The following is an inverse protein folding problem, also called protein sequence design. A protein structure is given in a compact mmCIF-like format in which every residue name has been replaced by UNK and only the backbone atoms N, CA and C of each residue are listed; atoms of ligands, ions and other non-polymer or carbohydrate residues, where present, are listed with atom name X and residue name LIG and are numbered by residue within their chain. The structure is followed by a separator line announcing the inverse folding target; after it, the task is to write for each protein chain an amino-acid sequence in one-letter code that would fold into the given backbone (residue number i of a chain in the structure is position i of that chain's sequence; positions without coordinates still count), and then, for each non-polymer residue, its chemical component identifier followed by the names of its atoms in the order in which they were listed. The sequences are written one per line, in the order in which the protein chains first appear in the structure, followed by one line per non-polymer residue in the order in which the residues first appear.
data_IF_598009830199
#
_entry.id   IF_598009830199
#
_cell.length_a   1.000
_cell.length_b   1.000
_cell.length_c   1.000
_cell.angle_alpha   90.00
_cell.angle_beta   90.00
_cell.angle_gamma   90.00
#
_symmetry.space_group_name_H-M   'P 1'
#
loop_
_entity.id
_entity.type
_entity.pdbx_description
1 polymer ?
#
# COMPACT_ATOMS: atom_id res chain seq x y z
N UNK A 1 -13.85 -60.98 -8.78
CA UNK A 1 -14.80 -60.57 -7.59
C UNK A 1 -13.54 -58.55 -7.76
N UNK A 2 -13.35 -57.69 -7.78
CA UNK A 2 -12.41 -56.75 -7.97
C UNK A 2 -12.88 -55.39 -7.59
N UNK A 3 -12.96 -55.40 -6.76
CA UNK A 3 -13.91 -54.05 -5.95
C UNK A 3 -12.50 -52.80 -6.17
N UNK A 4 -13.01 -51.98 -7.04
CA UNK A 4 -12.12 -50.84 -7.62
C UNK A 4 -12.94 -50.12 -6.91
N UNK A 5 -11.92 -49.33 -5.25
CA UNK A 5 -12.08 -48.38 -4.42
C UNK A 5 -11.91 -46.93 -5.36
N UNK A 6 -12.98 -46.45 -5.79
CA UNK A 6 -12.68 -44.99 -6.73
C UNK A 6 -12.46 -43.89 -5.52
N UNK A 7 -11.80 -43.74 -5.12
CA UNK A 7 -10.97 -42.38 -3.89
C UNK A 7 -11.59 -40.78 -5.31
N UNK A 8 -12.33 -40.53 -5.14
CA UNK A 8 -13.25 -39.48 -5.44
C UNK A 8 -12.10 -38.21 -4.17
N UNK A 9 -11.46 -37.56 -4.96
CA UNK A 9 -10.17 -36.59 -4.66
C UNK A 9 -11.30 -35.42 -4.73
N UNK A 10 -12.11 -35.29 -3.63
CA UNK A 10 -12.35 -33.62 -3.46
C UNK A 10 -11.75 -33.22 -3.26
N UNK A 11 -11.06 -32.60 -3.80
CA UNK A 11 -10.35 -31.11 -4.01
C UNK A 11 -11.16 -30.02 -4.23
N UNK A 12 -11.92 -29.85 -2.92
CA UNK A 12 -12.71 -28.92 -2.28
C UNK A 12 -11.62 -27.13 -2.70
N UNK A 13 -11.77 -26.78 -3.76
CA UNK A 13 -11.19 -25.84 -4.25
C UNK A 13 -11.63 -24.40 -3.45
N UNK A 14 -10.73 -23.51 -2.72
CA UNK A 14 -11.30 -22.41 -1.58
C UNK A 14 -12.03 -21.90 -2.55
N UNK A 15 -12.85 -20.75 -2.38
CA UNK A 15 -13.89 -19.56 -3.00
C UNK A 15 -12.50 -18.86 -2.79
N UNK A 16 -12.34 -17.73 -4.02
CA UNK A 16 -12.03 -16.77 -3.80
C UNK A 16 -12.25 -15.70 -3.34
N UNK A 17 -11.78 -14.79 -2.70
CA UNK A 17 -11.75 -13.79 -2.20
C UNK A 17 -12.81 -12.54 -2.85
N UNK A 18 -13.54 -11.88 -2.76
CA UNK A 18 -14.04 -10.87 -3.10
C UNK A 18 -13.44 -9.42 -3.44
N UNK A 19 -13.68 -8.69 -4.21
CA UNK A 19 -13.39 -7.46 -4.49
C UNK A 19 -12.68 -6.73 -3.23
N UNK A 20 -12.02 -6.34 -2.15
CA UNK A 20 -11.60 -5.68 -0.85
C UNK A 20 -11.82 -4.03 -1.34
N UNK A 21 -11.94 -3.44 -2.68
CA UNK A 21 -12.43 -1.72 -1.84
C UNK A 21 -13.44 -1.32 -1.68
N UNK A 22 -14.64 -1.80 -1.17
CA UNK A 22 -15.56 -1.25 0.01
C UNK A 22 -15.34 -1.11 0.77
N UNK A 23 -14.75 -2.67 1.18
CA UNK A 23 -14.49 -2.77 2.65
C UNK A 23 -13.14 -1.89 3.06
N UNK A 24 -11.89 -1.83 2.15
CA UNK A 24 -11.02 -0.74 2.71
C UNK A 24 -11.35 0.73 2.70
N UNK A 25 -12.35 1.18 1.80
CA UNK A 25 -12.31 2.54 1.84
C UNK A 25 -13.79 2.99 2.85
N UNK A 26 -14.38 1.72 3.35
CA UNK A 26 -15.35 1.85 4.89
C UNK A 26 -14.40 1.92 5.87
N UNK A 27 -13.32 1.14 6.11
CA UNK A 27 -12.60 1.08 7.41
C UNK A 27 -11.74 2.20 7.32
N UNK A 28 -10.76 2.91 6.12
CA UNK A 28 -9.96 3.83 5.85
C UNK A 28 -10.76 5.43 5.96
N UNK A 29 -11.80 5.02 5.78
CA UNK A 29 -12.81 6.32 6.38
C UNK A 29 -13.32 6.48 7.80
N UNK A 30 -13.28 5.79 8.18
CA UNK A 30 -13.36 5.21 9.71
C UNK A 30 -12.44 5.82 10.37
N UNK A 31 -11.22 5.64 10.03
CA UNK A 31 -10.19 6.04 10.28
C UNK A 31 -9.64 7.65 10.38
N UNK A 32 -10.01 8.01 9.19
CA UNK A 32 -9.62 9.47 8.58
C UNK A 32 -10.55 10.78 9.34
N UNK A 33 -11.83 9.77 9.90
CA UNK A 33 -12.88 10.45 11.05
C UNK A 33 -11.96 10.65 12.25
N UNK A 34 -11.25 9.98 12.62
CA UNK A 34 -10.36 9.71 14.10
C UNK A 34 -9.19 11.11 14.13
N UNK A 35 -8.82 10.96 12.37
CA UNK A 35 -6.90 11.82 11.93
C UNK A 35 -7.64 12.95 11.88
N UNK A 36 -9.32 13.00 12.25
CA UNK A 36 -9.32 14.64 11.64
C UNK A 36 -8.72 15.97 12.07
N UNK A 37 -8.08 16.71 11.50
CA UNK A 37 -7.42 17.66 12.06
C UNK A 37 -5.94 17.88 12.80
N UNK A 38 -5.33 17.13 12.30
CA UNK A 38 -4.44 16.52 12.35
C UNK A 38 -3.07 16.96 11.28
N UNK A 39 -2.18 17.58 11.53
CA UNK A 39 -1.19 18.63 10.88
C UNK A 39 -0.52 18.09 9.80
N UNK A 40 -0.96 16.41 9.83
CA UNK A 40 0.06 15.91 8.56
C UNK A 40 -1.50 15.51 7.42
N UNK A 41 -2.48 15.88 8.35
CA UNK A 41 -3.64 14.93 7.39
C UNK A 41 -3.94 16.42 6.00
N UNK A 42 -4.10 15.82 4.36
CA UNK A 42 -4.38 16.87 3.65
C UNK A 42 -5.82 17.01 3.60
N UNK A 43 -7.26 18.14 3.94
CA UNK A 43 -8.25 17.41 3.95
C UNK A 43 -8.85 18.09 2.40
N UNK A 44 -7.58 18.28 1.57
CA UNK A 44 -8.17 18.26 -0.01
C UNK A 44 -8.26 17.06 -0.26
N UNK A 45 -7.85 15.68 0.23
CA UNK A 45 -7.69 14.37 -0.48
C UNK A 45 -8.97 13.31 0.33
N UNK A 46 -9.59 12.88 -0.28
CA UNK A 46 -10.55 11.51 0.35
C UNK A 46 -9.59 10.09 0.15
N UNK A 47 -10.47 9.54 0.92
CA UNK A 47 -10.10 8.13 1.24
C UNK A 47 -10.54 7.39 -0.26
N UNK A 48 -10.18 6.77 -0.68
CA UNK A 48 -10.33 6.13 -1.75
C UNK A 48 -9.45 5.07 -2.32
N UNK A 49 -9.93 3.46 -2.93
CA UNK A 49 -9.19 2.26 -3.26
C UNK A 49 -9.46 2.53 -4.71
N UNK A 50 -7.70 2.97 -5.16
CA UNK A 50 -7.73 3.11 -6.49
C UNK A 50 -7.65 1.66 -7.82
N UNK A 51 -8.11 1.58 -8.38
CA UNK A 51 -7.76 -0.19 -9.14
C UNK A 51 -7.06 -1.06 -8.70
N UNK A 52 -8.49 -1.48 -7.43
CA UNK A 52 -8.34 -2.38 -7.18
C UNK A 52 -8.04 -3.84 -8.42
N UNK A 53 -7.35 -4.79 -8.67
CA UNK A 53 -7.26 -5.76 -9.74
C UNK A 53 -6.87 -7.09 -9.21
N UNK A 54 -7.35 -8.01 -9.58
CA UNK A 54 -6.32 -9.24 -9.85
C UNK A 54 -5.00 -9.35 -10.44
N UNK A 55 -3.96 -9.59 -9.09
CA UNK A 55 -2.54 -10.03 -9.75
C UNK A 55 -1.93 -11.27 -9.00
N UNK A 56 -1.62 -11.88 -10.24
CA UNK A 56 -1.19 -13.44 -9.53
C UNK A 56 -2.72 -14.26 -8.00
N UNK A 57 -2.18 -14.59 -7.07
CA UNK A 57 -3.14 -15.24 -6.22
C UNK A 57 -3.50 -13.81 -5.19
N UNK A 58 -3.61 -12.50 -5.53
CA UNK A 58 -3.78 -11.59 -4.63
C UNK A 58 -4.47 -10.51 -5.33
N UNK A 59 -5.44 -9.49 -4.81
CA UNK A 59 -5.42 -8.26 -4.81
C UNK A 59 -4.68 -7.10 -4.95
N UNK A 60 -4.46 -6.73 -6.10
CA UNK A 60 -3.42 -5.22 -6.28
C UNK A 60 -3.95 -4.21 -6.22
N UNK A 61 -3.47 -3.15 -5.63
CA UNK A 61 -4.64 -1.92 -5.97
C UNK A 61 -3.56 -0.82 -4.95
N UNK A 62 -3.89 0.56 -5.51
CA UNK A 62 -4.00 1.57 -4.41
C UNK A 62 -4.76 2.19 -3.59
N UNK A 63 -4.26 2.39 -2.06
CA UNK A 63 -4.73 3.04 -1.27
C UNK A 63 -4.60 4.33 -0.92
N UNK A 64 -5.47 5.31 -1.82
CA UNK A 64 -5.63 6.99 -1.40
C UNK A 64 -6.02 7.31 -0.28
N UNK A 65 -5.24 8.40 0.61
CA UNK A 65 -5.95 8.52 2.17
C UNK A 65 -5.42 9.77 2.68
N UNK A 66 -5.97 10.46 3.22
CA UNK A 66 -5.58 12.38 3.32
C UNK A 66 -4.14 12.60 4.35
N UNK A 67 -3.39 11.33 4.40
CA UNK A 67 -2.24 11.57 4.71
C UNK A 67 -0.85 10.27 3.78
N UNK A 68 -1.14 9.37 3.18
CA UNK A 68 -0.53 8.70 2.19
C UNK A 68 -1.26 8.02 1.60
N UNK A 69 -0.28 7.53 0.03
CA UNK A 69 -1.05 6.94 -0.98
C UNK A 69 0.03 5.51 -0.66
N UNK A 70 -0.60 4.63 -0.44
CA UNK A 70 0.11 2.97 -0.65
C UNK A 70 -0.47 2.27 -1.36
N UNK A 71 0.76 1.04 -2.66
CA UNK A 71 0.38 0.20 -2.46
C UNK A 71 -0.21 -0.91 -1.60
N UNK A 72 -1.23 -1.93 -2.24
CA UNK A 72 -1.99 -2.71 -1.20
C UNK A 72 -2.26 -3.86 -2.04
N UNK A 73 -1.38 -4.97 -0.93
CA UNK A 73 -1.77 -6.73 -1.47
C UNK A 73 -2.71 -6.68 -0.66
N UNK A 74 -3.70 -7.57 -0.81
CA UNK A 74 -4.80 -8.36 -0.11
C UNK A 74 -4.89 -9.92 -0.53
N UNK A 75 -5.30 -11.24 -0.04
CA UNK A 75 -5.62 -12.17 -0.09
C UNK A 75 -7.07 -11.92 -1.19
N UNK A 76 -6.46 -12.68 -2.33
CA UNK A 76 -7.60 -13.12 -3.24
C UNK A 76 -8.04 -14.53 -3.22
N UNK A 77 -6.95 -15.26 -3.09
CA UNK A 77 -7.01 -16.81 -3.11
C UNK A 77 -6.29 -17.13 -2.06
N UNK A 78 -7.04 -17.88 -0.72
CA UNK A 78 -6.68 -17.89 0.22
C UNK A 78 -5.27 -18.81 0.38
N UNK A 79 -5.10 -19.68 -0.35
CA UNK A 79 -4.48 -20.97 -0.51
C UNK A 79 -2.97 -20.29 -0.88
N UNK A 80 -2.91 -19.29 -1.60
CA UNK A 80 -1.71 -18.17 -1.91
C UNK A 80 -1.31 -17.05 -1.70
N UNK A 81 -2.30 -16.81 0.05
CA UNK A 81 -1.46 -15.65 0.93
C UNK A 81 -0.21 -16.25 1.55
N UNK A 82 0.29 -15.71 1.90
CA UNK A 82 1.47 -15.68 3.07
C UNK A 82 1.42 -15.00 4.51
N UNK A 83 0.61 -15.48 5.39
CA UNK A 83 0.30 -14.82 6.52
C UNK A 83 1.80 -14.83 7.24
N UNK A 84 1.51 -12.90 7.30
CA UNK A 84 3.10 -12.60 8.18
C UNK A 84 2.36 -11.88 9.57
N UNK A 85 3.78 -11.88 10.83
CA UNK A 85 3.12 -11.13 12.05
C UNK A 85 3.17 -9.57 11.48
N UNK A 86 2.36 -9.20 11.94
CA UNK A 86 2.50 -7.64 11.84
C UNK A 86 3.97 -7.05 12.13
N UNK A 87 3.79 -6.37 11.04
CA UNK A 87 5.46 -5.54 10.89
C UNK A 87 6.21 -6.42 9.93
N UNK A 88 6.02 -7.63 9.67
CA UNK A 88 6.97 -8.68 8.97
C UNK A 88 6.75 -8.21 7.68
N UNK A 89 7.85 -8.15 6.82
CA UNK A 89 8.17 -7.89 5.68
C UNK A 89 8.44 -8.98 4.66
N UNK A 90 7.78 -8.78 3.56
CA UNK A 90 8.04 -9.56 2.25
C UNK A 90 8.17 -8.97 0.83
N UNK A 91 9.48 -9.40 0.14
CA UNK A 91 9.44 -8.83 -0.91
C UNK A 91 8.79 -9.38 -2.31
N UNK A 92 8.24 -8.19 -3.01
CA UNK A 92 7.43 -9.03 -4.31
C UNK A 92 8.23 -8.22 -5.60
N UNK A 93 8.55 -9.41 -6.39
CA UNK A 93 8.81 -8.78 -7.44
C UNK A 93 8.21 -8.52 -8.75
N UNK A 94 7.57 -7.19 -9.48
CA UNK A 94 6.66 -6.89 -9.88
C UNK A 94 7.63 -6.67 -11.30
N UNK A 95 7.24 -5.98 -12.38
CA UNK A 95 8.07 -5.72 -13.85
C UNK A 95 8.94 -4.90 -13.41
N UNK A 96 8.51 -3.87 -12.86
CA UNK A 96 9.26 -2.60 -12.70
C UNK A 96 10.27 -3.23 -11.68
N UNK A 97 9.88 -4.58 -11.06
CA UNK A 97 11.23 -4.09 -9.63
C UNK A 97 11.32 -4.97 -8.61
N UNK A 98 11.60 -5.38 -7.70
CA UNK A 98 11.44 -5.60 -6.20
C UNK A 98 10.85 -4.82 -5.73
N UNK A 99 10.13 -5.05 -4.71
CA UNK A 99 9.16 -4.16 -3.61
C UNK A 99 9.14 -4.91 -2.51
N UNK A 100 9.42 -3.82 -1.31
CA UNK A 100 9.19 -4.07 0.15
C UNK A 100 7.68 -4.02 0.51
N UNK A 101 6.65 -5.12 0.89
CA UNK A 101 5.42 -4.74 1.84
C UNK A 101 5.66 -5.08 2.99
N UNK A 102 5.28 -4.40 3.66
CA UNK A 102 4.70 -4.44 5.56
C UNK A 102 3.50 -5.09 5.28
N UNK A 103 3.24 -6.12 6.21
CA UNK A 103 2.05 -6.99 6.99
C UNK A 103 1.67 -6.21 7.65
N UNK A 104 0.15 -5.85 7.78
CA UNK A 104 -0.69 -5.43 8.65
C UNK A 104 -2.18 -6.16 8.89
N UNK A 105 -2.42 -5.44 9.53
CA UNK A 105 -4.23 -6.49 10.07
C UNK A 105 -5.00 -5.05 10.80
N UNK A 106 -6.46 -5.52 9.92
CA UNK A 106 -7.29 -4.74 10.81
C UNK A 106 -8.56 -5.47 10.83
N UNK A 107 -9.17 -5.24 12.21
CA UNK A 107 -10.58 -6.17 12.58
C UNK A 107 -11.53 -6.19 11.24
N UNK A 108 -11.54 -5.28 10.30
CA UNK A 108 -12.27 -5.14 9.48
C UNK A 108 -12.11 -5.31 8.28
N UNK A 109 -11.15 -5.30 7.93
CA UNK A 109 -10.44 -5.99 6.19
C UNK A 109 -9.69 -6.99 6.39
N UNK A 110 -9.08 -7.70 7.49
CA UNK A 110 -8.21 -8.89 8.19
C UNK A 110 -6.70 -8.62 7.58
N UNK A 111 -6.15 -9.49 7.14
CA UNK A 111 -4.57 -9.16 6.60
C UNK A 111 -4.77 -8.70 5.62
N UNK A 112 -3.11 -8.15 5.46
CA UNK A 112 -2.76 -7.12 3.58
C UNK A 112 -1.47 -6.56 4.28
N UNK A 113 -1.06 -6.72 3.01
CA UNK A 113 0.47 -5.97 3.32
C UNK A 113 0.55 -4.24 2.53
N UNK A 114 1.33 -3.75 2.91
CA UNK A 114 1.39 -2.63 2.28
C UNK A 114 2.89 -1.77 1.75
N UNK A 115 3.67 -1.08 0.37
CA UNK A 115 4.48 -0.18 0.06
C UNK A 115 4.12 1.16 0.11
N UNK A 116 4.74 1.69 1.52
CA UNK A 116 4.29 3.17 1.12
C UNK A 116 4.68 3.48 -0.01
N UNK A 117 3.75 4.70 -1.30
CA UNK A 117 4.59 5.45 -2.24
C UNK A 117 4.91 7.31 -1.98
N UNK A 118 3.57 7.53 -1.08
CA UNK A 118 4.24 8.87 -0.71
C UNK A 118 2.99 9.46 0.54
N UNK A 119 4.02 9.56 1.68
CA UNK A 119 3.61 10.12 2.83
C UNK A 119 4.52 10.97 3.92
N UNK A 120 4.14 11.91 3.98
CA UNK A 120 2.68 12.46 3.41
C UNK A 120 2.31 13.02 2.58
N UNK A 121 1.22 13.27 2.25
CA UNK A 121 0.34 14.20 0.86
C UNK A 121 0.17 15.33 0.94
N UNK A 122 0.90 16.23 2.05
CA UNK A 122 0.74 17.41 2.30
C UNK A 122 1.01 18.26 1.15
N UNK A 123 1.61 18.12 0.07
CA UNK A 123 1.90 18.73 -1.30
C UNK A 123 0.99 18.23 -2.19
N UNK A 124 0.06 17.33 -2.31
CA UNK A 124 -0.89 17.10 -3.31
C UNK A 124 -1.84 18.21 -3.28
N UNK A 125 -2.39 18.93 -4.54
CA UNK A 125 -3.22 19.99 -4.31
C UNK A 125 -4.81 19.56 -4.10
N UNK A 126 -4.94 18.47 -4.79
CA UNK A 126 -6.11 18.08 -4.50
C UNK A 126 -6.77 16.76 -4.89
N UNK A 127 -7.98 15.89 -4.77
CA UNK A 127 -8.25 14.60 -5.01
C UNK A 127 -8.06 13.79 -5.95
N UNK A 128 -8.26 14.74 -7.51
CA UNK A 128 -8.12 13.98 -8.35
C UNK A 128 -6.81 13.91 -9.02
N UNK A 129 -5.85 15.00 -8.65
CA UNK A 129 -4.51 14.42 -8.78
C UNK A 129 -3.75 13.18 -7.57
N UNK A 130 -4.15 13.17 -6.83
CA UNK A 130 -3.85 11.58 -5.85
C UNK A 130 -4.32 10.80 -6.52
N UNK A 131 -5.92 10.68 -7.43
CA UNK A 131 -6.20 9.43 -7.74
C UNK A 131 -5.15 9.42 -8.79
N UNK A 132 -4.51 10.27 -9.85
CA UNK A 132 -3.78 9.96 -10.85
C UNK A 132 -3.11 9.87 -10.56
N UNK A 133 -1.80 10.12 -9.59
CA UNK A 133 -0.41 9.36 -9.21
C UNK A 133 -1.04 8.60 -8.82
N UNK A 134 -1.84 8.00 -8.00
CA UNK A 134 -2.07 6.34 -7.66
C UNK A 134 -2.30 5.22 -8.91
N UNK A 135 -3.11 6.08 -9.79
CA UNK A 135 -3.24 5.49 -11.21
C UNK A 135 -2.10 5.22 -12.02
N UNK A 136 -1.44 6.20 -12.01
CA UNK A 136 0.19 6.00 -12.73
C UNK A 136 1.35 5.16 -11.93
N UNK A 137 1.29 5.18 -10.75
CA UNK A 137 2.40 4.38 -9.77
C UNK A 137 2.00 2.61 -9.88
N UNK A 138 0.40 2.59 -10.04
CA UNK A 138 0.32 1.36 -10.40
C UNK A 138 0.15 0.43 -11.80
N UNK A 139 0.11 1.58 -12.56
CA UNK A 139 0.31 1.20 -13.80
C UNK A 139 2.08 1.06 -14.20
N UNK A 140 3.26 1.61 -13.45
CA UNK A 140 3.90 2.06 -13.88
C UNK A 140 4.97 0.81 -12.80
N UNK A 141 4.54 -0.05 -11.96
CA UNK A 141 4.49 -1.09 -10.85
C UNK A 141 4.55 -2.23 -11.97
N UNK A 142 3.53 -2.16 -13.03
CA UNK A 142 2.90 -3.18 -13.97
C UNK A 142 3.52 -3.31 -15.28
N UNK A 143 4.92 -2.41 -15.90
CA UNK A 143 5.01 -1.58 -16.79
C UNK A 143 7.03 -2.02 -16.75
N UNK A 144 7.51 -3.34 -17.01
CA UNK A 144 8.68 -3.54 -17.16
C UNK A 144 9.47 -2.11 -17.90
N UNK A 145 9.15 -1.37 -18.54
CA UNK A 145 10.26 -0.11 -19.07
C UNK A 145 10.22 0.86 -17.73
N UNK A 146 9.56 0.79 -16.87
CA UNK A 146 9.44 1.62 -15.57
C UNK A 146 10.50 0.67 -14.73
N UNK A 147 11.24 -0.16 -14.92
CA UNK A 147 12.32 -0.65 -13.73
C UNK A 147 13.54 0.14 -14.05
N UNK A 148 13.69 0.34 -12.98
CA UNK A 148 15.05 0.66 -12.28
C UNK A 148 16.24 0.80 -13.34
N UNK A 149 16.98 1.78 -13.96
CA UNK A 149 18.52 1.30 -14.83
C UNK A 149 19.27 0.58 -13.57
N UNK A 150 19.93 -0.06 -13.71
CA UNK A 150 21.25 -1.20 -12.91
C UNK A 150 21.91 -0.60 -12.23
N UNK A 151 21.92 0.52 -12.32
CA UNK A 151 23.79 1.70 -11.64
C UNK A 151 23.00 3.02 -10.92
N UNK A 152 22.02 2.78 -9.88
CA UNK A 152 21.00 3.67 -8.62
C UNK A 152 20.95 3.15 -7.54
N UNK A 153 22.06 3.19 -6.49
CA UNK A 153 22.26 2.11 -5.29
C UNK A 153 20.74 2.67 -4.83
N UNK A 154 19.80 1.59 -4.65
CA UNK A 154 18.87 1.83 -3.87
C UNK A 154 18.85 2.63 -1.88
N UNK A 155 18.71 3.69 -2.09
CA UNK A 155 18.70 4.33 -0.68
C UNK A 155 17.44 3.53 0.24
N UNK A 156 18.46 2.60 1.03
CA UNK A 156 17.26 1.90 2.18
C UNK A 156 16.26 3.51 2.43
N UNK A 157 14.89 3.41 2.20
CA UNK A 157 13.82 4.25 2.69
C UNK A 157 13.53 3.88 4.56
N UNK A 158 14.27 4.29 5.23
CA UNK A 158 13.60 4.28 7.10
C UNK A 158 12.23 4.24 6.79
N UNK A 159 11.57 3.49 6.45
CA UNK A 159 10.45 3.26 6.44
C UNK A 159 9.86 3.09 8.18
N UNK A 160 8.66 4.34 8.40
CA UNK A 160 7.81 3.64 9.86
C UNK A 160 7.46 2.32 10.01
N UNK A 161 8.02 1.64 10.55
CA UNK A 161 7.45 0.35 10.99
C UNK A 161 5.53 0.46 11.19
N UNK A 162 5.11 -0.54 11.32
CA UNK A 162 3.74 -1.16 12.13
C UNK A 162 3.73 -0.38 13.08
N UNK A 163 3.09 0.27 13.31
CA UNK A 163 2.75 1.05 14.98
C UNK A 163 2.97 3.02 14.69
N UNK A 164 2.94 2.69 12.91
CA UNK A 164 3.37 4.26 12.47
C UNK A 164 1.84 5.40 12.79
N UNK A 165 0.86 5.12 12.87
CA UNK A 165 -0.31 5.77 13.34
C UNK A 165 0.19 5.99 14.74
N UNK A 166 0.16 5.20 15.75
CA UNK A 166 0.93 5.40 17.60
C UNK A 166 1.32 6.37 17.71
N UNK A 167 2.62 6.24 16.48
CA UNK A 167 4.24 6.35 16.51
C UNK A 167 3.82 8.06 16.22
N UNK A 168 2.94 8.49 15.04
CA UNK A 168 2.95 9.78 14.69
C UNK A 168 1.67 10.46 15.20
N UNK A 169 0.94 9.59 16.43
CA UNK A 169 0.06 10.23 17.21
C UNK A 169 0.94 10.82 18.14
N UNK A 170 2.17 10.24 18.99
CA UNK A 170 3.27 10.88 19.18
C UNK A 170 4.21 11.86 18.87
N UNK A 171 4.32 11.69 17.63
CA UNK A 171 5.04 12.78 17.12
C UNK A 171 4.12 14.19 16.43
N UNK A 172 2.91 13.89 16.39
CA UNK A 172 2.27 15.09 16.21
C UNK A 172 2.18 15.58 18.07
N UNK A 173 2.59 15.63 18.94
CA UNK A 173 2.54 16.25 20.41
C UNK A 173 3.79 16.57 20.36
N UNK A 174 5.11 16.81 19.49
CA UNK A 174 6.21 16.82 19.89
C UNK A 174 6.65 18.09 18.65
N UNK A 175 6.72 19.72 19.55
CA UNK A 175 7.46 20.59 18.52
C UNK A 175 8.64 20.26 17.02
N UNK A 176 8.20 20.17 16.01
CA UNK A 176 8.63 19.72 14.91
C UNK A 176 9.45 21.45 15.18
N UNK A 177 11.23 21.32 14.85
CA UNK A 177 12.15 22.51 13.72
C UNK A 177 11.87 22.37 12.96
N UNK A 178 11.64 23.89 11.65
CA UNK A 178 11.47 23.97 10.55
C UNK A 178 12.88 23.56 10.32
N UNK A 179 13.42 23.27 10.69
CA UNK A 179 15.10 23.09 9.77
C UNK A 179 15.08 21.56 9.32
N UNK A 180 14.25 20.72 10.00
CA UNK A 180 14.50 19.38 9.32
C UNK A 180 13.22 18.97 8.43
N UNK A 181 12.82 19.32 8.61
CA UNK A 181 11.31 19.46 7.14
C UNK A 181 12.09 20.28 5.80
N UNK A 182 13.30 21.36 6.09
CA UNK A 182 13.79 21.73 4.74
C UNK A 182 14.70 20.70 4.22
N UNK A 183 15.60 19.74 4.68
CA UNK A 183 16.17 18.47 4.18
C UNK A 183 15.79 17.82 2.92
N UNK A 184 14.27 17.69 2.77
CA UNK A 184 13.86 16.92 1.69
C UNK A 184 14.62 16.93 0.65
N UNK A 185 15.14 16.91 -0.08
CA UNK A 185 15.40 17.01 -1.22
C UNK A 185 14.92 16.26 -2.06
N UNK A 186 13.36 16.96 -3.02
CA UNK A 186 12.73 16.10 -3.42
C UNK A 186 12.51 16.98 -4.63
N UNK A 187 13.05 17.82 -5.33
CA UNK A 187 12.72 19.12 -6.12
C UNK A 187 14.12 19.61 -6.61
N UNK A 188 14.96 18.95 -7.55
CA UNK A 188 15.53 19.38 -8.30
C UNK A 188 15.51 19.26 -9.77
N UNK A 189 14.21 19.74 -10.65
CA UNK A 189 14.40 19.80 -12.01
C UNK A 189 15.90 20.31 -12.37
N UNK A 190 16.73 19.96 -13.11
CA UNK A 190 17.54 20.64 -13.60
C UNK A 190 17.16 20.92 -15.16
N UNK A 191 16.92 22.26 -14.83
CA UNK A 191 17.29 23.34 -16.20
C UNK A 191 18.37 23.70 -16.71
N UNK A 192 18.81 22.82 -17.41
CA UNK A 192 19.70 22.89 -18.29
C UNK A 192 19.48 23.74 -19.13
N UNK A 193 20.66 24.79 -19.33
CA UNK A 193 20.95 25.47 -20.25
C UNK A 193 22.44 25.43 -21.15
#
# INVERSE_FOLDING_TARGET
MTDTTDTLDSSVATPLLPDPSPCLTAAYRSIARRMDGLGFVNPAIEVEAVGFAPWESHWLGVMVTPWCINLMLLPRDPGGWTSLPQGGKQCYRFPAGDYDFISSRDETVGEYQMCSLISPVLEIPDHATAREVATLARAALLDPASAPVPDVPKRAQDEPGPGAIEQLEKQAQAPMSKREFLRGRFLRGESSE
#
